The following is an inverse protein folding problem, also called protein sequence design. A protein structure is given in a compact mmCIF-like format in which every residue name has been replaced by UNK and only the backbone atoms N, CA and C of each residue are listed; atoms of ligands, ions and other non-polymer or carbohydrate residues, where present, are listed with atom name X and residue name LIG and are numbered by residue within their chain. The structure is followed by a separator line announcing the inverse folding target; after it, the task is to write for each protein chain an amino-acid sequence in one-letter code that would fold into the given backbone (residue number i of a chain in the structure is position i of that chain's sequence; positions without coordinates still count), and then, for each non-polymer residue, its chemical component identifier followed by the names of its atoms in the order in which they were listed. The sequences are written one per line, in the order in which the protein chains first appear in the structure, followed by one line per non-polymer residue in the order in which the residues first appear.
data_IF_275003105040
#
_entry.id   IF_275003105040
#
_cell.length_a   1.000
_cell.length_b   1.000
_cell.length_c   1.000
_cell.angle_alpha   90.00
_cell.angle_beta   90.00
_cell.angle_gamma   90.00
#
_symmetry.space_group_name_H-M   'P 1'
#
loop_
_entity.id
_entity.type
_entity.pdbx_description
1 polymer ?
#
# COMPACT_ATOMS: atom_id res chain seq x y z
N UNK A 1 39.91 -2.38 2.97
CA UNK A 1 39.28 -3.20 3.08
C UNK A 1 38.17 -3.00 3.74
N UNK A 2 36.66 -3.40 2.94
CA UNK A 2 35.45 -3.22 3.50
C UNK A 2 34.97 -3.88 4.40
N UNK A 3 34.48 -3.09 5.47
CA UNK A 3 33.64 -3.81 6.71
C UNK A 3 32.40 -4.46 6.32
N UNK A 4 32.22 -5.10 6.22
CA UNK A 4 30.80 -5.70 6.36
C UNK A 4 30.01 -5.42 7.64
N UNK A 5 29.21 -4.56 7.53
CA UNK A 5 28.30 -4.84 8.83
C UNK A 5 27.17 -5.67 8.78
N UNK A 6 27.16 -6.76 9.32
CA UNK A 6 26.18 -6.86 9.24
C UNK A 6 25.16 -6.16 11.04
N UNK A 7 24.03 -5.49 10.41
CA UNK A 7 23.29 -4.76 10.85
C UNK A 7 22.14 -5.86 11.44
N UNK A 8 22.30 -5.96 12.86
CA UNK A 8 21.26 -7.31 13.53
C UNK A 8 19.81 -6.31 13.21
N UNK A 9 18.77 -7.19 13.00
CA UNK A 9 17.05 -7.24 12.58
C UNK A 9 17.19 -5.93 13.80
N UNK A 10 16.70 -4.23 13.27
CA UNK A 10 16.09 -3.22 13.73
C UNK A 10 14.60 -3.88 14.26
N UNK A 11 14.20 -4.37 15.24
CA UNK A 11 12.70 -4.55 15.51
C UNK A 11 11.77 -3.12 15.06
N UNK A 12 11.00 -3.31 13.96
CA UNK A 12 10.09 -2.90 13.54
C UNK A 12 8.85 -2.95 15.18
N UNK A 13 8.85 -1.37 14.89
CA UNK A 13 7.60 -1.54 16.41
C UNK A 13 6.54 -1.19 16.08
N UNK A 14 5.46 -2.32 15.34
CA UNK A 14 4.25 -2.19 15.46
C UNK A 14 3.45 -2.58 16.87
N UNK A 15 2.69 -1.44 16.80
CA UNK A 15 2.05 -1.28 17.59
C UNK A 15 0.81 -2.20 17.31
N UNK A 16 1.35 -4.04 18.11
CA UNK A 16 0.29 -5.17 18.26
C UNK A 16 -0.91 -4.76 18.71
N UNK A 17 -2.01 -4.52 18.15
CA UNK A 17 -3.20 -4.77 18.49
C UNK A 17 -3.30 -6.20 18.39
N UNK A 18 -3.71 -6.74 19.23
CA UNK A 18 -3.84 -8.32 19.74
C UNK A 18 -5.41 -8.75 19.51
N UNK A 19 -5.47 -9.37 18.40
CA UNK A 19 -6.82 -10.06 18.02
C UNK A 19 -6.25 -11.14 18.07
N UNK A 20 -7.27 -12.35 18.74
CA UNK A 20 -6.96 -13.96 18.80
C UNK A 20 -7.59 -14.61 17.92
N UNK A 21 -6.43 -14.37 17.10
CA UNK A 21 -6.74 -15.18 15.39
C UNK A 21 -5.41 -16.01 14.97
N UNK A 22 -5.60 -17.46 15.26
CA UNK A 22 -4.43 -18.25 14.73
C UNK A 22 -3.89 -17.69 13.46
N UNK A 23 -2.62 -16.50 13.75
CA UNK A 23 -1.29 -16.12 12.69
C UNK A 23 -0.35 -17.00 12.39
N UNK A 24 -0.18 -17.86 11.23
CA UNK A 24 1.16 -18.85 11.43
C UNK A 24 2.83 -17.62 12.00
N UNK A 25 3.62 -18.64 12.56
CA UNK A 25 4.52 -18.15 13.40
C UNK A 25 5.79 -17.03 12.11
N UNK A 26 5.45 -15.71 12.56
CA UNK A 26 6.29 -15.10 11.48
C UNK A 26 4.95 -14.09 10.90
N UNK A 27 4.06 -13.94 10.64
CA UNK A 27 3.22 -12.80 9.65
C UNK A 27 2.86 -11.92 10.98
N UNK A 28 2.84 -10.43 10.46
CA UNK A 28 2.71 -9.12 10.91
C UNK A 28 1.95 -8.09 9.96
N UNK A 29 1.09 -7.65 10.31
CA UNK A 29 0.44 -6.39 10.15
C UNK A 29 -0.26 -5.11 10.84
N UNK A 30 -0.14 -4.32 10.03
CA UNK A 30 -0.22 -2.41 10.46
C UNK A 30 -1.46 -1.94 9.70
N UNK A 31 -2.22 -1.31 10.25
CA UNK A 31 -3.04 -0.26 9.64
C UNK A 31 -2.18 0.47 9.37
N UNK A 32 -2.95 1.57 8.10
CA UNK A 32 -2.35 3.08 8.46
C UNK A 32 -3.39 3.57 7.79
N UNK A 33 -3.93 4.89 8.90
CA UNK A 33 -4.68 5.63 8.41
C UNK A 33 -3.98 6.84 7.54
N UNK A 34 -4.80 7.34 6.25
CA UNK A 34 -3.84 8.40 5.26
C UNK A 34 -5.32 9.11 4.51
N UNK A 35 -4.84 9.23 3.25
CA UNK A 35 -5.59 10.04 2.19
C UNK A 35 -5.75 9.72 1.49
N UNK A 36 -6.87 8.90 0.17
CA UNK A 36 -7.03 8.52 -0.62
C UNK A 36 -7.51 9.52 -2.01
N UNK A 37 -7.12 9.87 -3.23
CA UNK A 37 -7.08 10.27 -3.92
C UNK A 37 -7.36 9.50 -5.23
N UNK A 38 -8.54 9.42 -5.67
CA UNK A 38 -8.48 8.73 -7.50
C UNK A 38 -9.08 9.47 -8.14
N UNK A 39 -8.33 9.58 -9.63
CA UNK A 39 -8.44 10.61 -10.78
C UNK A 39 -8.45 9.77 -12.08
N UNK A 40 -9.00 10.73 -13.11
CA UNK A 40 -8.75 10.17 -14.69
C UNK A 40 -7.46 9.97 -14.81
N UNK A 41 -7.26 9.39 -15.64
CA UNK A 41 -5.79 9.27 -16.00
C UNK A 41 -5.52 10.47 -17.33
N UNK A 42 -6.87 10.67 -18.04
CA UNK A 42 -6.44 11.73 -19.56
C UNK A 42 -6.78 12.93 -18.43
N UNK A 43 -7.68 13.36 -18.01
CA UNK A 43 -7.82 14.62 -17.25
C UNK A 43 -7.06 14.97 -15.95
N UNK A 44 -6.62 13.97 -15.31
CA UNK A 44 -5.93 14.26 -14.26
C UNK A 44 -7.55 14.89 -13.31
N UNK A 45 -8.60 14.81 -13.39
CA UNK A 45 -9.54 15.24 -12.89
C UNK A 45 -9.79 14.30 -11.62
N UNK A 46 -9.93 14.51 -10.38
CA UNK A 46 -10.52 13.84 -9.33
C UNK A 46 -11.84 13.92 -9.14
N UNK A 47 -11.97 12.63 -9.42
CA UNK A 47 -13.42 12.13 -8.88
C UNK A 47 -13.67 11.35 -7.52
N UNK A 48 -12.96 11.22 -6.96
CA UNK A 48 -12.94 10.77 -5.44
C UNK A 48 -11.69 10.93 -4.52
N UNK A 49 -12.37 11.19 -3.36
CA UNK A 49 -11.22 11.96 -2.29
C UNK A 49 -11.87 10.89 -1.07
N UNK A 50 -10.94 10.28 -0.29
CA UNK A 50 -11.09 9.80 0.90
C UNK A 50 -10.06 10.48 2.06
N UNK A 51 -10.66 10.99 3.28
CA UNK A 51 -9.57 11.59 4.19
C UNK A 51 -9.80 10.51 5.16
N UNK A 52 -10.15 10.20 5.92
CA UNK A 52 -10.15 8.95 6.31
C UNK A 52 -9.91 7.62 5.75
N UNK A 53 -9.33 7.19 4.90
CA UNK A 53 -9.22 5.60 3.91
C UNK A 53 -8.03 5.32 4.93
N UNK A 54 -7.82 3.58 4.32
CA UNK A 54 -6.73 3.06 5.95
C UNK A 54 -6.32 2.25 4.78
N UNK A 55 -5.63 2.06 4.66
CA UNK A 55 -4.38 0.71 4.00
C UNK A 55 -4.35 -0.06 5.07
N UNK A 56 -3.95 -1.44 4.96
CA UNK A 56 -3.20 -2.38 5.90
C UNK A 56 -2.28 -2.64 4.99
N UNK A 57 -1.03 -2.91 5.54
CA UNK A 57 -0.13 -3.83 5.03
C UNK A 57 0.43 -5.08 6.09
N UNK A 58 0.34 -6.16 5.36
CA UNK A 58 0.96 -7.28 6.45
C UNK A 58 1.98 -8.21 5.55
N UNK A 59 2.95 -8.35 6.11
CA UNK A 59 4.04 -9.15 5.50
C UNK A 59 3.75 -10.57 5.88
N UNK A 60 3.14 -11.91 4.73
CA UNK A 60 2.77 -13.30 4.77
C UNK A 60 3.70 -14.19 5.61
N UNK A 61 5.05 -13.54 5.00
CA UNK A 61 6.08 -14.82 5.41
C UNK A 61 7.34 -13.85 6.16
N UNK A 62 7.96 -13.53 6.72
CA UNK A 62 8.97 -12.77 6.87
C UNK A 62 10.41 -13.48 6.40
N UNK A 63 10.75 -14.11 5.47
CA UNK A 63 11.81 -15.21 4.94
C UNK A 63 11.78 -14.61 3.99
N UNK A 64 10.48 -13.31 3.00
CA UNK A 64 10.70 -13.37 1.67
C UNK A 64 10.22 -12.26 1.67
N UNK A 65 10.74 -11.43 0.80
CA UNK A 65 10.83 -9.95 1.00
C UNK A 65 9.53 -9.55 -0.15
N UNK A 66 8.06 -9.53 0.21
CA UNK A 66 7.01 -9.39 -0.07
C UNK A 66 6.24 -9.09 0.86
N UNK A 67 4.81 -8.55 0.51
CA UNK A 67 4.13 -7.83 1.37
C UNK A 67 2.81 -7.97 1.07
N UNK A 68 1.81 -7.76 1.59
CA UNK A 68 0.10 -7.65 1.36
C UNK A 68 -0.38 -6.16 1.35
N UNK A 69 -1.28 -5.73 0.25
CA UNK A 69 -1.71 -4.25 0.29
C UNK A 69 -3.01 -4.58 0.36
N UNK A 70 -3.76 -4.24 1.48
CA UNK A 70 -5.59 -4.03 1.83
C UNK A 70 -6.03 -2.89 1.30
N UNK A 71 -6.41 -1.82 0.74
CA UNK A 71 -7.22 -0.74 0.24
C UNK A 71 -8.50 -1.50 1.07
N UNK A 72 -8.83 -0.54 2.62
CA UNK A 72 -10.09 -0.64 3.02
C UNK A 72 -11.04 -0.04 2.68
N UNK A 73 -12.66 -0.52 2.73
CA UNK A 73 -13.54 0.84 2.10
C UNK A 73 -13.54 1.50 1.08
N UNK A 74 -12.72 1.16 -0.25
CA UNK A 74 -12.09 2.30 -0.90
C UNK A 74 -13.13 2.21 -1.93
N UNK A 75 -13.18 3.07 -2.74
CA UNK A 75 -14.14 3.67 -3.66
C UNK A 75 -13.20 4.20 -4.91
N UNK A 76 -13.60 3.92 -6.32
CA UNK A 76 -13.23 4.90 -7.45
C UNK A 76 -14.06 5.97 -7.77
N UNK A 77 -14.63 5.81 -7.33
CA UNK A 77 -16.31 7.27 -7.97
C UNK A 77 -16.92 7.66 -6.41
N UNK A 78 -16.90 8.76 -6.87
CA UNK A 78 -18.15 9.24 -5.69
C UNK A 78 -19.60 8.47 -6.00
N UNK A 79 -20.11 8.61 -6.90
CA UNK A 79 -21.32 7.78 -7.56
C UNK A 79 -21.49 5.72 -7.31
N UNK A 80 -20.23 5.54 -6.71
CA UNK A 80 -20.37 3.70 -6.78
C UNK A 80 -21.06 3.69 -5.59
N UNK A 81 -22.24 2.88 -5.72
CA UNK A 81 -22.59 2.41 -4.01
C UNK A 81 -22.06 1.77 -3.33
N UNK A 82 -21.31 0.47 -3.62
CA UNK A 82 -20.59 -0.04 -2.28
C UNK A 82 -18.77 0.25 -2.48
N UNK A 83 -18.43 -0.13 -1.51
CA UNK A 83 -16.95 0.06 -0.86
C UNK A 83 -16.55 -1.40 -0.98
N UNK A 84 -15.47 -0.85 -1.49
CA UNK A 84 -14.58 -2.41 -1.62
C UNK A 84 -13.34 -2.66 -1.07
N UNK A 85 -13.11 -3.63 -0.48
CA UNK A 85 -11.62 -4.05 0.36
C UNK A 85 -11.10 -4.77 -1.23
N UNK A 86 -9.82 -3.93 -0.98
CA UNK A 86 -9.28 -4.75 -2.65
C UNK A 86 -7.37 -4.68 -1.90
N UNK A 87 -7.52 -5.94 -1.69
CA UNK A 87 -5.94 -6.59 -1.86
C UNK A 87 -5.03 -7.07 -3.04
N UNK A 88 -3.84 -6.75 -2.80
CA UNK A 88 -2.92 -6.66 -3.62
C UNK A 88 -1.52 -7.76 -2.84
N UNK A 89 -1.61 -9.21 -3.50
CA UNK A 89 -0.93 -10.10 -2.52
C UNK A 89 0.66 -10.20 -3.31
N UNK A 90 1.21 -10.83 -2.35
CA UNK A 90 2.92 -11.28 -2.81
C UNK A 90 3.83 -9.63 -3.72
N UNK A 91 3.59 -8.59 -3.31
CA UNK A 91 4.33 -7.29 -3.80
C UNK A 91 5.89 -7.56 -3.42
N UNK A 92 6.92 -7.86 -4.10
CA UNK A 92 7.86 -7.54 -4.07
C UNK A 92 8.59 -6.30 -3.43
N UNK A 93 9.39 -6.33 -2.68
CA UNK A 93 9.80 -4.88 -2.16
C UNK A 93 11.43 -4.97 -1.88
N UNK A 94 12.70 -4.03 -2.18
CA UNK A 94 13.62 -3.75 -1.54
C UNK A 94 13.75 -2.68 -0.76
N UNK A 95 14.62 -3.39 0.96
CA UNK A 95 14.85 -1.71 1.61
C UNK A 95 15.83 -1.51 1.62
N UNK A 96 15.38 0.17 1.76
CA UNK A 96 16.57 1.22 2.00
C UNK A 96 16.71 1.77 3.20
N UNK A 97 17.22 2.91 2.98
CA UNK A 97 17.30 3.70 4.56
C UNK A 97 17.17 5.08 3.98
N UNK A 98 16.48 5.37 5.33
CA UNK A 98 16.47 7.16 4.73
C UNK A 98 17.93 7.93 4.64
N UNK A 99 17.62 9.29 4.32
CA UNK A 99 18.95 9.98 4.22
C UNK A 99 19.42 10.23 5.52
N UNK A 100 18.65 10.24 6.20
CA UNK A 100 19.17 11.02 7.82
C UNK A 100 19.28 9.51 8.49
N UNK A 101 19.77 7.90 8.13
CA UNK A 101 19.61 6.70 8.50
C UNK A 101 18.83 6.38 9.53
N UNK A 102 17.84 7.07 10.01
CA UNK A 102 17.19 6.76 10.89
C UNK A 102 15.60 6.36 10.54
N UNK A 103 15.32 5.89 9.69
CA UNK A 103 14.21 5.30 9.14
C UNK A 103 14.38 4.25 7.77
N UNK A 104 13.67 2.76 7.85
CA UNK A 104 13.72 1.72 7.11
C UNK A 104 12.52 2.37 6.02
N UNK A 105 13.25 1.73 4.66
CA UNK A 105 11.66 2.74 4.17
C UNK A 105 11.85 1.08 3.17
N UNK A 106 10.39 0.72 2.95
CA UNK A 106 10.82 -0.10 1.75
C UNK A 106 9.86 -0.12 0.13
N UNK A 107 10.53 -0.45 -0.54
CA UNK A 107 10.45 0.30 -2.06
C UNK A 107 9.65 -1.08 -2.52
N UNK A 108 8.77 -0.94 -3.58
CA UNK A 108 8.42 -1.51 -4.73
C UNK A 108 7.57 -0.99 -5.88
N UNK A 109 7.60 -1.75 -6.97
CA UNK A 109 6.94 -1.84 -8.04
C UNK A 109 6.54 -2.70 -8.51
N UNK A 110 5.72 -3.12 -9.15
CA UNK A 110 4.81 -4.22 -9.78
C UNK A 110 3.83 -3.80 -10.86
N UNK A 111 3.69 -4.80 -11.99
CA UNK A 111 3.05 -4.45 -13.15
C UNK A 111 2.38 -5.66 -13.14
N UNK A 112 1.22 -6.08 -13.83
CA UNK A 112 0.00 -6.07 -14.14
C UNK A 112 -0.72 -7.51 -12.70
N UNK A 113 -0.72 -6.38 -11.74
CA UNK A 113 -1.69 -7.29 -10.90
C UNK A 113 -3.07 -7.19 -11.37
N UNK A 114 -3.49 -8.74 -10.66
CA UNK A 114 -5.08 -8.98 -10.84
C UNK A 114 -5.19 -8.52 -9.26
N UNK A 115 -5.76 -7.62 -8.69
CA UNK A 115 -6.02 -7.52 -6.83
C UNK A 115 -6.81 -8.90 -6.80
N UNK A 116 -7.41 -8.77 -5.72
CA UNK A 116 -8.61 -10.00 -4.70
C UNK A 116 -9.70 -8.59 -4.35
N UNK A 117 -10.82 -9.16 -4.39
CA UNK A 117 -11.71 -8.72 -3.12
C UNK A 117 -12.32 -10.01 -2.93
N UNK A 118 -12.81 -10.17 -1.10
CA UNK A 118 -13.24 -10.75 -0.77
C UNK A 118 -12.40 -12.32 -0.93
N UNK A 119 -11.05 -11.90 -1.32
CA UNK A 119 -10.34 -13.57 -1.74
C UNK A 119 -10.71 -14.37 -3.04
N UNK A 120 -11.40 -13.43 -3.93
CA UNK A 120 -11.46 -13.64 -5.31
C UNK A 120 -10.71 -12.29 -6.70
N UNK A 121 -9.91 -13.41 -7.45
CA UNK A 121 -9.26 -12.51 -8.23
C UNK A 121 -10.38 -11.70 -8.87
N UNK A 122 -10.13 -10.45 -8.65
CA UNK A 122 -11.11 -8.97 -9.56
C UNK A 122 -10.62 -8.89 -10.93
N UNK A 123 -10.35 -9.40 -11.87
CA UNK A 123 -10.09 -9.24 -13.38
C UNK A 123 -10.42 -7.62 -14.01
N UNK A 124 -11.89 -6.67 -13.64
CA UNK A 124 -12.44 -6.13 -14.23
C UNK A 124 -11.27 -4.48 -13.18
N UNK A 125 -10.84 -5.34 -12.53
CA UNK A 125 -9.70 -3.98 -11.51
C UNK A 125 -8.56 -4.39 -11.90
N UNK A 126 -7.83 -4.78 -12.98
CA UNK A 126 -6.27 -5.28 -13.68
C UNK A 126 -5.70 -4.13 -13.38
N UNK A 127 -4.52 -3.94 -12.44
CA UNK A 127 -3.29 -2.75 -12.54
C UNK A 127 -2.62 -3.17 -13.37
N UNK A 128 -2.15 -1.79 -13.70
CA UNK A 128 -1.27 -1.94 -15.04
C UNK A 128 -0.29 -1.91 -14.09
N UNK A 129 0.25 -0.84 -13.36
CA UNK A 129 1.40 -0.26 -12.32
C UNK A 129 0.71 -0.40 -10.81
N UNK A 130 1.61 -0.77 -10.00
CA UNK A 130 1.68 -0.41 -8.44
C UNK A 130 2.95 -0.10 -7.82
N UNK A 131 3.31 0.97 -7.76
CA UNK A 131 4.24 1.16 -7.15
C UNK A 131 4.02 2.18 -5.57
N UNK A 132 5.05 2.22 -4.51
CA UNK A 132 5.31 3.06 -3.24
C UNK A 132 5.93 2.96 -2.85
N UNK A 133 6.27 3.39 -1.32
CA UNK A 133 7.34 3.37 -0.87
C UNK A 133 6.43 2.95 0.69
N UNK A 134 6.45 2.23 1.50
CA UNK A 134 6.40 1.77 2.84
C UNK A 134 7.16 2.29 4.08
N UNK A 135 6.81 3.51 4.29
CA UNK A 135 8.30 4.88 5.07
C UNK A 135 7.67 5.53 5.89
N UNK A 136 7.84 6.61 5.65
CA UNK A 136 7.71 8.07 6.55
C UNK A 136 7.76 8.89 5.80
N UNK A 137 6.85 9.82 4.88
CA UNK A 137 5.37 8.99 4.52
C UNK A 137 5.20 7.75 4.09
N UNK A 138 4.00 7.15 4.11
CA UNK A 138 3.89 5.70 3.23
C UNK A 138 3.14 6.90 2.10
N UNK A 139 3.66 6.42 0.66
CA UNK A 139 2.94 6.42 -0.52
C UNK A 139 2.21 5.22 -1.64
N UNK A 140 1.39 5.09 -1.97
CA UNK A 140 0.85 3.83 -2.91
C UNK A 140 0.09 4.74 -3.82
N UNK A 141 0.90 4.33 -5.12
CA UNK A 141 0.34 4.58 -6.32
C UNK A 141 -0.03 3.37 -7.59
N UNK A 142 -1.48 3.41 -7.92
CA UNK A 142 -1.66 2.57 -9.00
C UNK A 142 -2.65 3.23 -9.80
N UNK A 143 -2.13 2.55 -11.17
CA UNK A 143 -3.15 2.86 -12.28
C UNK A 143 -3.64 1.41 -12.75
N UNK A 144 -4.91 2.17 -13.45
CA UNK A 144 -6.30 0.88 -13.79
C UNK A 144 -5.92 1.45 -15.27
N UNK A 145 -5.63 1.31 -16.60
CA UNK A 145 -5.58 2.29 -17.77
C UNK A 145 -7.55 1.43 -18.30
N UNK A 146 -7.65 0.10 -17.99
CA UNK A 146 -8.85 -0.29 -18.32
C UNK A 146 -10.05 0.38 -17.35
N UNK A 147 -9.70 1.22 -17.09
CA UNK A 147 -10.74 2.11 -16.40
C UNK A 147 -10.76 3.35 -15.88
N UNK A 148 -9.58 3.68 -16.91
CA UNK A 148 -9.18 5.19 -16.59
C UNK A 148 -8.64 5.75 -15.16
N UNK A 149 -8.58 5.06 -14.49
CA UNK A 149 -8.48 5.80 -13.23
C UNK A 149 -6.74 5.44 -12.44
N UNK A 150 -6.60 6.63 -11.49
CA UNK A 150 -5.45 6.53 -11.31
C UNK A 150 -6.02 6.63 -9.65
N UNK A 151 -5.20 5.98 -8.78
CA UNK A 151 -5.26 6.04 -7.66
C UNK A 151 -4.09 6.51 -6.67
N UNK A 152 -4.24 7.27 -6.23
CA UNK A 152 -2.50 8.08 -4.96
C UNK A 152 -3.50 8.25 -3.48
N UNK A 153 -2.50 7.42 -2.56
CA UNK A 153 -3.07 7.42 -0.82
C UNK A 153 -1.43 7.52 -0.27
N UNK A 154 -1.53 8.54 0.54
CA UNK A 154 -1.18 9.12 1.33
C UNK A 154 -0.77 8.91 2.72
N UNK A 155 -0.18 8.79 3.55
CA UNK A 155 0.11 9.23 4.94
C UNK A 155 -0.07 10.82 5.51
N UNK A 156 1.02 11.64 4.42
CA UNK A 156 0.75 12.75 4.86
C UNK A 156 -0.07 14.08 3.83
N UNK A 157 -0.34 14.72 5.08
CA UNK A 157 -1.51 15.46 4.67
C UNK A 157 -1.42 16.88 4.04
N UNK A 158 -0.12 17.12 3.68
CA UNK A 158 0.52 18.36 3.30
C UNK A 158 0.40 17.30 1.56
N UNK A 159 0.88 16.45 1.42
CA UNK A 159 1.01 15.60 0.06
C UNK A 159 -0.67 15.65 -0.63
N UNK A 160 -1.51 15.06 0.34
CA UNK A 160 -3.04 15.29 -0.25
C UNK A 160 -3.05 16.40 -0.68
N UNK A 161 -3.42 17.13 0.36
CA UNK A 161 -3.55 18.56 -0.05
C UNK A 161 -3.07 19.20 -1.58
N UNK A 162 -1.81 19.06 -2.03
CA UNK A 162 -1.24 19.40 -3.51
C UNK A 162 -2.20 19.11 -4.77
N UNK A 163 -2.65 17.81 -4.61
CA UNK A 163 -3.33 16.63 -5.23
C UNK A 163 -4.91 16.37 -5.52
N UNK A 164 -5.46 17.57 -4.66
CA UNK A 164 -7.04 17.45 -4.08
C UNK A 164 -7.37 18.88 -5.74
#
# INVERSE_FOLDING_TARGET
MKKILILACGALFFATSCLPGGGSPGSSSADYPGYLTVSEIETEATTYTDENAKVTVAIPNMLEPEFDIVFNDMKFDSAMPVKLNIKFEGLPFVTTVSEDETTLNYLFNAKNIVPTVGGIPYNNYKVDSIKGCIGRPITIEFWMSTKGKMVHFTTAKQEYQTKK
#
